data_IF_943922574201
#
_entry.id   IF_943922574201
#
_cell.length_a   1.000
_cell.length_b   1.000
_cell.length_c   1.000
_cell.angle_alpha   90.00
_cell.angle_beta   90.00
_cell.angle_gamma   90.00
#
_symmetry.space_group_name_H-M   'P 1'
#
loop_
_entity.id
_entity.type
_entity.pdbx_description
1 polymer ?
#
# COMPACT_ATOMS: atom_id res chain seq x y z
N UNK A 1 -11.94 -7.75 -34.69
CA UNK A 1 -11.55 -6.34 -34.78
C UNK A 1 -13.15 -5.55 -34.36
N UNK A 2 -12.97 -4.24 -33.97
CA UNK A 2 -13.99 -3.38 -33.25
C UNK A 2 -14.36 -2.43 -33.98
N UNK A 3 -15.53 -2.92 -34.65
CA UNK A 3 -15.69 -1.35 -35.54
C UNK A 3 -16.33 -0.37 -35.17
N UNK A 4 -15.81 0.71 -34.89
CA UNK A 4 -16.22 1.77 -33.85
C UNK A 4 -16.75 3.03 -34.46
N UNK A 5 -16.91 2.95 -35.83
CA UNK A 5 -18.15 3.86 -36.55
C UNK A 5 -18.14 3.39 -37.66
N UNK A 6 -19.62 3.79 -38.35
CA UNK A 6 -19.83 3.79 -39.27
C UNK A 6 -19.32 4.85 -40.79
N UNK A 7 -18.47 4.43 -41.63
CA UNK A 7 -17.79 5.14 -42.21
C UNK A 7 -18.74 6.23 -43.53
N UNK A 8 -20.01 5.87 -43.12
CA UNK A 8 -20.74 6.66 -43.64
C UNK A 8 -21.31 7.93 -43.52
N UNK A 9 -20.83 7.76 -42.33
CA UNK A 9 -21.23 8.85 -40.98
C UNK A 9 -20.29 10.24 -40.84
N UNK A 10 -18.39 9.81 -41.11
CA UNK A 10 -17.68 10.61 -40.80
C UNK A 10 -17.17 10.28 -41.82
N UNK A 11 -16.65 9.92 -42.96
CA UNK A 11 -16.33 10.16 -44.25
C UNK A 11 -14.72 11.02 -44.31
N UNK A 12 -14.16 11.55 -43.22
CA UNK A 12 -12.92 12.05 -43.00
C UNK A 12 -12.38 11.57 -41.62
N UNK A 13 -12.49 10.80 -41.25
CA UNK A 13 -12.08 10.60 -39.91
C UNK A 13 -11.39 9.35 -40.37
N UNK A 14 -9.70 9.69 -40.08
CA UNK A 14 -9.00 8.38 -40.22
C UNK A 14 -9.06 7.13 -39.04
N UNK A 15 -8.76 6.05 -40.09
CA UNK A 15 -8.93 5.12 -39.38
C UNK A 15 -7.90 4.32 -38.40
N UNK A 16 -7.23 4.78 -38.40
CA UNK A 16 -6.20 4.87 -37.64
C UNK A 16 -5.56 5.76 -36.74
N UNK A 17 -5.56 5.55 -35.53
CA UNK A 17 -5.08 6.61 -34.24
C UNK A 17 -3.29 6.15 -33.47
N UNK A 18 -3.14 7.36 -33.87
CA UNK A 18 -1.50 7.14 -33.36
C UNK A 18 -1.27 7.47 -31.79
N UNK A 19 -1.50 6.33 -30.85
CA UNK A 19 -1.06 6.85 -29.06
C UNK A 19 0.06 7.89 -29.67
N UNK A 20 -0.05 8.53 -28.71
CA UNK A 20 1.20 9.75 -28.11
C UNK A 20 2.22 8.57 -27.35
N UNK A 21 3.23 9.44 -27.39
CA UNK A 21 4.88 8.55 -26.73
C UNK A 21 4.70 8.43 -24.93
N UNK A 22 3.68 8.75 -24.48
CA UNK A 22 2.93 8.40 -23.20
C UNK A 22 1.50 7.59 -22.97
N UNK A 23 1.39 6.79 -23.99
CA UNK A 23 0.54 5.53 -24.32
C UNK A 23 -0.75 5.87 -23.99
N UNK A 24 -1.82 5.31 -23.59
CA UNK A 24 -3.43 4.88 -23.33
C UNK A 24 -2.95 4.88 -21.47
N UNK A 25 -3.40 5.92 -20.46
CA UNK A 25 -2.99 5.57 -19.56
C UNK A 25 -4.54 5.81 -18.12
N UNK A 26 -4.43 5.18 -17.63
CA UNK A 26 -5.49 5.41 -16.07
C UNK A 26 -6.56 5.22 -16.21
N UNK A 27 -6.39 4.02 -17.65
CA UNK A 27 -7.82 2.45 -16.85
C UNK A 27 -7.37 1.93 -15.60
N UNK A 28 -8.37 1.18 -14.76
CA UNK A 28 -8.05 0.57 -13.98
C UNK A 28 -9.02 -0.62 -13.81
N UNK A 29 -8.87 -1.92 -13.83
CA UNK A 29 -9.56 -3.45 -13.92
C UNK A 29 -11.00 -2.82 -13.09
N UNK A 30 -12.16 -3.66 -13.27
CA UNK A 30 -13.71 -3.49 -13.16
C UNK A 30 -13.29 -3.57 -11.92
N UNK A 31 -14.14 -3.11 -10.69
CA UNK A 31 -14.04 -3.52 -8.87
C UNK A 31 -14.32 -4.85 -8.95
N UNK A 32 -13.50 -5.66 -8.09
CA UNK A 32 -14.59 -6.74 -7.64
C UNK A 32 -15.72 -6.66 -6.74
N UNK A 33 -16.41 -7.40 -6.52
CA UNK A 33 -17.69 -7.87 -5.38
C UNK A 33 -16.81 -7.45 -4.08
N UNK A 34 -15.60 -8.21 -3.68
CA UNK A 34 -15.13 -8.43 -2.40
C UNK A 34 -14.54 -6.76 -2.08
N UNK A 35 -14.11 -6.03 -3.32
CA UNK A 35 -13.61 -4.83 -3.14
C UNK A 35 -14.58 -3.90 -2.61
N UNK A 36 -15.83 -4.38 -3.87
CA UNK A 36 -17.23 -3.42 -3.57
C UNK A 36 -17.13 -3.37 -2.01
N UNK A 37 -17.71 -4.54 -1.54
CA UNK A 37 -18.25 -4.53 -0.19
C UNK A 37 -17.39 -4.29 1.07
N UNK A 38 -15.73 -4.34 0.69
CA UNK A 38 -14.74 -4.03 1.80
C UNK A 38 -15.21 -2.18 1.75
N UNK A 39 -15.07 -1.48 0.53
CA UNK A 39 -15.36 0.03 0.70
C UNK A 39 -16.42 0.69 1.03
N UNK A 40 -17.46 -0.68 0.91
CA UNK A 40 -19.01 0.10 2.10
C UNK A 40 -18.95 0.15 3.19
N UNK A 41 -18.56 -1.35 3.39
CA UNK A 41 -18.11 -1.53 5.01
C UNK A 41 -17.21 -0.76 5.69
N UNK A 42 -16.50 -0.42 5.64
CA UNK A 42 -15.41 0.99 6.16
C UNK A 42 -16.24 1.87 6.00
N UNK A 43 -16.96 2.60 4.60
CA UNK A 43 -17.62 3.80 5.00
C UNK A 43 -19.16 4.09 5.97
N UNK A 44 -19.32 2.57 5.99
CA UNK A 44 -20.18 2.78 7.09
C UNK A 44 -19.54 2.65 8.52
N UNK A 45 -18.19 2.34 8.75
CA UNK A 45 -17.61 2.59 10.24
C UNK A 45 -16.99 3.62 10.38
N UNK A 46 -16.72 4.38 9.23
CA UNK A 46 -15.91 5.35 9.17
C UNK A 46 -16.97 6.79 7.92
N UNK A 47 -17.97 7.06 8.79
CA UNK A 47 -18.87 8.33 7.80
C UNK A 47 -17.80 9.48 7.66
N UNK A 48 -18.00 10.06 6.56
CA UNK A 48 -17.13 11.70 6.28
C UNK A 48 -17.36 12.57 7.34
N UNK A 49 -16.21 12.97 8.37
CA UNK A 49 -16.37 13.88 9.04
C UNK A 49 -15.94 15.65 8.62
N UNK A 50 -15.44 15.52 6.87
CA UNK A 50 -15.50 16.94 6.29
C UNK A 50 -14.00 17.07 6.82
N UNK A 51 -12.96 16.64 6.96
CA UNK A 51 -11.95 16.72 7.79
C UNK A 51 -10.85 16.32 8.44
N UNK A 52 -11.52 14.93 9.03
CA UNK A 52 -11.00 14.01 9.79
C UNK A 52 -9.79 12.94 9.22
N UNK A 53 -8.41 13.32 10.10
CA UNK A 53 -7.61 11.92 9.25
C UNK A 53 -8.36 10.83 8.54
N UNK A 54 -8.89 10.02 9.37
CA UNK A 54 -9.54 8.72 8.51
C UNK A 54 -10.88 9.48 7.34
N UNK A 55 -10.87 10.64 7.05
CA UNK A 55 -11.18 10.82 5.39
C UNK A 55 -10.53 11.30 4.37
N UNK A 56 -9.21 11.45 5.10
CA UNK A 56 -8.01 12.13 3.69
C UNK A 56 -7.30 10.46 3.35
N UNK A 57 -7.53 9.63 4.63
CA UNK A 57 -7.19 8.21 3.88
C UNK A 57 -8.32 7.50 2.89
N UNK A 58 -9.61 7.94 3.12
CA UNK A 58 -10.54 7.41 2.37
C UNK A 58 -10.03 8.40 0.76
N UNK A 59 -10.10 9.61 0.95
CA UNK A 59 -9.49 10.58 -0.17
C UNK A 59 -8.81 9.85 -0.88
N UNK A 60 -6.98 9.88 -0.41
CA UNK A 60 -6.45 8.71 -0.92
C UNK A 60 -6.58 7.61 -1.59
N UNK A 61 -7.28 7.00 -1.02
CA UNK A 61 -7.98 5.78 -1.43
C UNK A 61 -8.95 5.55 -2.03
N UNK A 62 -9.73 6.55 -2.80
CA UNK A 62 -10.27 6.93 -3.83
C UNK A 62 -9.60 7.50 -4.98
N UNK A 63 -8.39 7.87 -5.04
CA UNK A 63 -7.14 7.75 -5.96
C UNK A 63 -7.34 6.24 -6.99
N UNK A 64 -7.81 5.96 -8.26
CA UNK A 64 -7.11 4.82 -8.50
C UNK A 64 -5.15 4.47 -8.34
N UNK A 65 -5.34 3.07 -8.07
CA UNK A 65 -4.08 2.43 -7.58
C UNK A 65 -3.66 2.36 -6.47
N UNK A 66 -4.22 3.33 -5.66
CA UNK A 66 -3.77 3.06 -4.18
C UNK A 66 -4.66 2.61 -3.04
N UNK A 67 -3.57 1.49 -2.87
CA UNK A 67 -4.13 0.41 -2.13
C UNK A 67 -4.25 0.52 -0.59
N UNK A 68 -3.30 0.77 -0.05
CA UNK A 68 -3.45 1.98 1.36
C UNK A 68 -2.98 3.25 1.56
N UNK A 69 -3.49 3.61 2.66
CA UNK A 69 -3.50 5.39 3.17
C UNK A 69 -3.77 5.08 4.34
N UNK A 70 -2.68 6.02 4.93
CA UNK A 70 -2.64 6.07 6.39
C UNK A 70 -2.72 8.09 6.22
N UNK A 71 -3.24 8.59 7.41
CA UNK A 71 -3.07 10.16 7.65
C UNK A 71 -2.58 10.29 9.53
N UNK A 72 -1.42 11.09 9.31
CA UNK A 72 -0.99 11.49 10.59
C UNK A 72 -0.73 13.21 10.93
N UNK A 73 -0.91 14.06 11.49
CA UNK A 73 -0.17 15.14 11.91
C UNK A 73 1.73 14.76 11.78
N UNK A 74 2.15 16.11 10.96
CA UNK A 74 3.77 16.48 11.22
C UNK A 74 3.45 16.82 12.43
N UNK A 75 4.74 16.25 13.30
CA UNK A 75 4.73 16.24 14.93
C UNK A 75 5.46 18.31 14.87
N UNK A 76 6.26 18.41 13.79
CA UNK A 76 6.13 20.07 14.20
C UNK A 76 5.78 21.06 13.30
N UNK A 77 4.56 20.47 12.89
CA UNK A 77 3.42 21.61 12.19
C UNK A 77 2.47 21.24 12.58
N UNK A 78 1.42 21.77 13.42
CA UNK A 78 0.42 22.15 14.14
C UNK A 78 -0.48 22.59 12.93
N UNK A 79 -1.81 21.62 12.72
CA UNK A 79 -2.56 22.16 11.67
C UNK A 79 -2.02 21.41 10.53
N UNK A 80 -1.27 21.00 10.16
CA UNK A 80 -0.86 19.69 8.99
C UNK A 80 -1.62 18.73 8.61
N UNK A 81 -1.62 18.20 7.68
CA UNK A 81 -2.12 16.75 7.57
C UNK A 81 -1.36 16.05 6.16
N UNK A 82 -0.32 14.99 7.17
CA UNK A 82 0.81 14.41 6.34
C UNK A 82 -0.40 12.98 5.66
N UNK A 83 -0.15 12.74 4.61
CA UNK A 83 -1.12 11.61 4.02
C UNK A 83 0.87 10.65 3.10
N UNK A 84 0.74 9.35 3.73
CA UNK A 84 1.47 8.26 3.33
C UNK A 84 0.64 7.21 2.33
N UNK A 85 0.93 6.95 0.87
CA UNK A 85 0.29 5.74 0.44
C UNK A 85 1.01 4.67 0.24
N UNK A 86 0.40 3.40 -0.92
CA UNK A 86 1.00 2.33 -1.01
C UNK A 86 0.45 2.07 -2.29
N UNK A 87 1.00 1.98 -3.63
CA UNK A 87 0.34 2.35 -5.13
C UNK A 87 0.31 1.01 -5.70
N UNK A 88 -0.71 0.39 -6.65
CA UNK A 88 -0.26 -0.93 -7.27
C UNK A 88 1.01 -1.04 -8.52
N UNK A 89 1.22 -2.05 -8.52
CA UNK A 89 2.15 -2.27 -9.48
C UNK A 89 3.65 -1.43 -9.32
N UNK A 90 3.95 -1.04 -8.29
CA UNK A 90 5.16 -0.40 -7.71
C UNK A 90 5.97 -1.61 -7.02
N UNK A 91 7.40 -1.25 -6.71
CA UNK A 91 7.85 -2.58 -6.46
C UNK A 91 7.97 -2.13 -4.50
N UNK A 92 7.50 -3.06 -3.78
CA UNK A 92 7.09 -3.07 -1.98
C UNK A 92 5.42 -2.30 -2.00
N UNK A 93 5.13 -1.48 -3.36
CA UNK A 93 4.09 -0.88 -2.85
C UNK A 93 3.96 0.98 -2.96
N UNK A 94 5.79 0.95 -3.11
CA UNK A 94 6.34 2.46 -2.58
C UNK A 94 6.10 3.08 -4.12
N UNK A 95 4.94 4.47 -3.85
CA UNK A 95 4.64 5.47 -4.67
C UNK A 95 5.53 5.73 -5.11
N UNK A 96 6.00 6.66 -6.55
CA UNK A 96 7.04 7.07 -7.17
C UNK A 96 6.27 9.07 -7.57
N UNK A 97 7.08 9.85 -7.91
CA UNK A 97 6.83 10.87 -8.06
C UNK A 97 5.72 11.26 -8.63
N UNK A 98 5.30 10.61 -9.51
CA UNK A 98 4.36 10.53 -10.30
C UNK A 98 2.73 10.71 -9.48
N UNK A 99 2.83 9.38 -9.08
CA UNK A 99 1.92 9.02 -7.69
C UNK A 99 1.78 9.90 -6.87
N UNK A 100 2.73 10.44 -6.32
CA UNK A 100 2.28 12.05 -5.57
C UNK A 100 2.02 12.82 -5.38
N UNK A 101 2.07 13.23 -6.93
CA UNK A 101 1.34 14.57 -7.30
C UNK A 101 -0.06 13.87 -7.75
N UNK A 102 -0.03 12.97 -8.38
CA UNK A 102 -1.48 12.89 -8.46
C UNK A 102 -2.39 12.48 -7.34
N UNK A 103 -1.88 11.91 -6.31
CA UNK A 103 -2.80 11.82 -4.87
C UNK A 103 -2.86 13.29 -4.52
N UNK A 104 -1.78 13.95 -4.34
CA UNK A 104 -1.15 15.51 -3.60
C UNK A 104 -2.76 16.15 -4.35
N UNK A 105 -2.77 16.41 -5.70
CA UNK A 105 -3.81 17.15 -6.55
C UNK A 105 -4.87 16.96 -5.84
N UNK A 106 -5.43 15.59 -5.96
CA UNK A 106 -6.78 14.91 -5.76
C UNK A 106 -7.23 15.93 -4.76
N UNK A 107 -5.83 15.20 -3.24
CA UNK A 107 -6.70 15.52 -2.10
C UNK A 107 -6.69 17.47 -1.65
N UNK A 108 -5.93 17.96 -2.32
CA UNK A 108 -5.84 19.59 -2.13
C UNK A 108 -7.42 19.98 -2.67
N UNK A 109 -7.93 19.52 -3.75
CA UNK A 109 -8.99 20.03 -4.20
C UNK A 109 -10.16 20.10 -2.98
N UNK A 110 -9.67 18.78 -2.11
CA UNK A 110 -10.89 18.57 -0.64
C UNK A 110 -10.33 18.52 0.65
N UNK A 111 -8.45 19.08 0.61
CA UNK A 111 -8.63 19.93 2.08
C UNK A 111 -9.46 20.78 2.49
N UNK A 112 -8.86 21.00 4.16
CA UNK A 112 -9.90 22.48 4.61
C UNK A 112 -9.11 23.22 4.35
N UNK A 113 -9.29 24.56 4.12
CA UNK A 113 -8.75 25.86 3.33
C UNK A 113 -7.80 26.17 4.79
N UNK A 114 -7.65 25.85 5.94
CA UNK A 114 -6.20 26.17 6.74
C UNK A 114 -5.79 24.86 7.09
N UNK A 115 -5.63 23.68 6.72
CA UNK A 115 -5.03 22.82 7.04
C UNK A 115 -4.02 22.47 5.67
N UNK A 116 -2.49 22.39 6.62
CA UNK A 116 -1.59 22.34 5.33
C UNK A 116 -1.32 20.53 5.31
N UNK A 117 -1.28 20.39 3.79
CA UNK A 117 -1.14 19.20 3.80
C UNK A 117 0.13 18.77 3.00
N UNK A 118 0.59 17.95 2.94
CA UNK A 118 1.72 16.83 2.45
C UNK A 118 1.53 15.49 1.77
N UNK A 119 1.71 14.36 0.76
CA UNK A 119 1.34 13.91 0.94
C UNK A 119 2.85 13.19 0.41
N UNK A 120 3.41 12.23 1.33
CA UNK A 120 4.63 11.37 0.73
C UNK A 120 4.42 9.90 0.45
N UNK A 121 5.44 9.13 -0.09
CA UNK A 121 6.09 7.76 0.07
C UNK A 121 6.33 7.68 1.47
N UNK A 122 6.00 6.20 1.77
CA UNK A 122 6.53 5.61 3.24
C UNK A 122 8.29 5.40 2.61
N UNK A 123 9.31 5.65 3.36
CA UNK A 123 10.76 5.20 3.21
C UNK A 123 10.62 4.14 3.37
N UNK A 124 11.42 2.71 3.12
CA UNK A 124 11.21 1.70 2.72
C UNK A 124 12.17 1.27 3.87
N UNK A 125 11.86 0.44 5.13
CA UNK A 125 13.11 -0.08 5.80
C UNK A 125 12.77 -1.77 5.78
N UNK A 126 14.50 -2.04 5.43
CA UNK A 126 14.38 -3.61 5.23
C UNK A 126 14.39 -4.52 6.31
N UNK A 127 13.79 -5.31 6.23
CA UNK A 127 13.56 -6.28 7.42
C UNK A 127 13.89 -7.92 6.68
N UNK A 128 14.64 -7.79 7.77
CA UNK A 128 16.25 -9.19 7.64
C UNK A 128 15.56 -10.09 8.18
N UNK A 129 15.10 -11.31 8.21
CA UNK A 129 14.33 -12.09 8.99
C UNK A 129 15.94 -13.89 8.60
N UNK A 130 16.03 -14.20 10.43
CA UNK A 130 16.50 -15.52 10.39
C UNK A 130 15.48 -16.56 11.26
N UNK A 131 15.49 -17.62 10.35
CA UNK A 131 14.55 -18.43 11.11
C UNK A 131 15.73 -20.07 11.67
N UNK A 132 15.99 -20.51 12.34
CA UNK A 132 16.83 -21.65 12.85
C UNK A 132 16.04 -22.59 12.77
N UNK A 133 16.46 -24.19 12.59
CA UNK A 133 16.17 -25.12 13.25
C UNK A 133 14.61 -25.45 12.65
N UNK A 134 13.99 -25.05 11.42
CA UNK A 134 13.00 -25.50 10.16
C UNK A 134 12.71 -26.88 10.69
N UNK A 135 11.73 -27.53 11.26
CA UNK A 135 11.65 -28.94 10.88
C UNK A 135 11.19 -29.27 9.50
N UNK A 136 10.66 -28.78 8.72
CA UNK A 136 10.12 -29.14 7.43
C UNK A 136 10.57 -27.92 6.66
N UNK A 137 12.39 -28.27 6.13
CA UNK A 137 13.34 -27.53 5.21
C UNK A 137 12.95 -27.75 3.74
N UNK A 138 11.88 -27.08 3.30
CA UNK A 138 11.81 -27.14 1.69
C UNK A 138 11.92 -26.05 1.03
N UNK A 139 11.55 -26.32 -0.11
CA UNK A 139 11.70 -25.00 -1.48
C UNK A 139 10.62 -24.44 -0.97
N UNK A 140 9.06 -25.09 -0.94
CA UNK A 140 8.10 -25.33 -1.07
C UNK A 140 7.41 -24.46 0.27
N UNK A 141 7.91 -24.67 1.32
CA UNK A 141 7.61 -24.38 2.85
C UNK A 141 8.52 -22.60 2.96
N UNK A 142 9.72 -22.76 2.54
CA UNK A 142 10.32 -21.34 2.52
C UNK A 142 9.63 -20.19 1.28
N UNK A 143 9.04 -20.70 0.24
CA UNK A 143 8.13 -20.04 -0.17
C UNK A 143 6.97 -19.61 0.67
N UNK A 144 6.12 -20.29 1.01
CA UNK A 144 4.81 -20.14 1.85
C UNK A 144 5.20 -19.23 2.84
N UNK A 145 6.28 -19.51 3.89
CA UNK A 145 6.57 -18.59 5.02
C UNK A 145 6.57 -17.06 3.93
N UNK A 146 8.13 -17.30 3.08
CA UNK A 146 7.74 -15.72 2.35
C UNK A 146 6.69 -14.87 1.89
N UNK A 147 5.51 -15.74 1.43
CA UNK A 147 4.23 -15.09 1.74
C UNK A 147 3.38 -15.04 2.58
N UNK A 148 3.42 -15.89 3.59
CA UNK A 148 2.71 -15.11 4.91
C UNK A 148 3.22 -14.00 5.40
N UNK A 149 4.44 -14.17 5.39
CA UNK A 149 5.30 -12.74 5.79
C UNK A 149 4.84 -11.50 5.19
N UNK A 150 5.04 -11.72 3.85
CA UNK A 150 4.68 -10.45 3.12
C UNK A 150 2.92 -10.21 2.87
N UNK A 151 2.10 -11.53 2.96
CA UNK A 151 0.68 -10.81 3.50
C UNK A 151 -0.01 -10.44 4.85
N UNK A 152 0.98 -10.92 5.89
CA UNK A 152 0.93 -10.02 6.99
C UNK A 152 1.45 -8.70 7.07
N UNK A 153 2.71 -8.62 6.44
CA UNK A 153 2.90 -6.49 6.60
C UNK A 153 2.25 -6.06 5.85
N UNK A 154 1.47 -6.39 4.50
CA UNK A 154 0.71 -6.07 3.73
C UNK A 154 -0.87 -5.56 4.93
N UNK A 155 -1.20 -6.55 5.87
CA UNK A 155 -2.61 -6.38 6.59
C UNK A 155 -2.39 -5.49 7.37
N UNK A 156 -0.78 -5.18 8.08
CA UNK A 156 -0.33 -4.62 9.43
C UNK A 156 0.77 -3.83 9.54
N UNK A 157 1.63 -3.75 8.66
CA UNK A 157 2.15 -2.83 8.02
C UNK A 157 1.66 -1.42 8.24
N UNK A 158 2.32 -0.42 8.76
CA UNK A 158 1.65 0.87 8.32
C UNK A 158 3.45 2.06 8.63
N UNK A 159 3.02 3.32 7.83
CA UNK A 159 4.65 4.19 8.03
C UNK A 159 4.42 4.34 9.46
N UNK A 160 5.72 3.98 10.54
CA UNK A 160 5.69 4.90 11.90
C UNK A 160 5.95 6.62 11.51
N UNK A 161 5.42 7.08 12.14
CA UNK A 161 6.02 8.62 12.07
C UNK A 161 5.81 9.60 14.19
N UNK A 162 6.43 10.12 13.62
CA UNK A 162 7.16 10.64 15.05
C UNK A 162 5.48 10.76 16.08
N UNK A 163 4.90 11.48 15.71
CA UNK A 163 3.41 11.41 16.61
C UNK A 163 2.66 10.22 16.76
N UNK A 164 3.33 9.21 16.01
CA UNK A 164 2.38 7.40 16.08
C UNK A 164 3.33 6.85 15.09
N UNK A 165 4.42 6.14 15.86
CA UNK A 165 5.38 5.46 16.34
C UNK A 165 5.00 3.99 15.52
N UNK A 166 5.77 3.35 14.68
CA UNK A 166 5.02 1.60 14.17
C UNK A 166 5.59 0.52 14.77
N UNK A 167 5.18 -0.14 15.58
CA UNK A 167 6.07 -1.33 16.04
C UNK A 167 5.64 -2.31 15.45
N UNK A 168 6.39 -3.17 14.90
CA UNK A 168 6.44 -4.65 14.45
C UNK A 168 6.49 -5.19 15.58
N UNK A 169 5.66 -6.14 15.83
CA UNK A 169 5.63 -7.01 16.85
C UNK A 169 6.48 -8.41 16.46
N UNK A 170 7.20 -9.26 17.17
CA UNK A 170 8.05 -10.25 16.73
C UNK A 170 7.23 -11.27 16.89
N UNK A 171 6.02 -11.01 17.99
CA UNK A 171 5.13 -12.22 17.89
C UNK A 171 3.60 -12.45 16.56
N UNK A 172 4.42 -11.34 15.74
CA UNK A 172 3.52 -10.85 14.49
C UNK A 172 3.98 -11.87 13.16
N UNK A 173 5.35 -11.86 13.54
CA UNK A 173 6.67 -12.32 12.25
C UNK A 173 6.28 -13.85 12.51
N UNK A 174 6.52 -14.50 14.08
CA UNK A 174 6.55 -15.71 14.23
C UNK A 174 5.23 -16.22 14.23
N UNK A 175 3.97 -15.86 14.23
CA UNK A 175 2.32 -16.19 14.05
C UNK A 175 3.05 -16.43 12.47
N UNK A 176 3.05 -15.00 11.43
CA UNK A 176 3.14 -15.77 10.12
C UNK A 176 3.83 -16.75 9.51
N UNK A 177 4.69 -17.14 10.38
CA UNK A 177 5.60 -18.32 9.71
C UNK A 177 5.14 -19.31 10.61
N UNK A 178 4.21 -19.59 11.18
CA UNK A 178 3.48 -20.58 11.78
C UNK A 178 2.43 -21.02 10.90
N UNK A 179 1.96 -19.86 10.36
CA UNK A 179 0.55 -19.87 9.56
C UNK A 179 1.23 -20.36 8.33
N UNK A 180 2.41 -20.55 7.78
CA UNK A 180 2.49 -21.45 6.42
C UNK A 180 2.41 -22.50 6.18
N UNK A 181 1.65 -23.05 5.20
CA UNK A 181 1.71 -24.05 4.31
C UNK A 181 3.07 -24.82 4.48
N UNK A 182 2.86 -26.37 5.45
CA UNK A 182 4.11 -27.40 5.37
C UNK A 182 4.76 -26.66 6.57
N UNK A 183 4.56 -25.28 7.35
CA UNK A 183 5.62 -25.63 8.30
C UNK A 183 4.83 -26.26 9.63
N UNK A 184 5.34 -26.57 10.50
CA UNK A 184 5.49 -27.13 11.70
C UNK A 184 6.03 -26.82 12.97
N UNK A 185 7.56 -26.71 12.93
CA UNK A 185 8.29 -25.92 14.03
C UNK A 185 8.96 -24.95 13.37
N UNK A 186 9.60 -23.83 13.79
CA UNK A 186 10.62 -23.23 13.29
C UNK A 186 10.93 -22.38 15.03
N UNK A 187 12.46 -21.80 14.64
CA UNK A 187 12.69 -20.96 15.86
C UNK A 187 13.48 -19.70 15.21
N UNK A 188 12.35 -18.76 15.64
CA UNK A 188 12.67 -17.32 15.21
C UNK A 188 14.20 -16.75 15.94
N UNK A 189 14.66 -16.43 15.00
CA UNK A 189 16.21 -15.48 15.67
C UNK A 189 16.01 -14.30 15.66
N UNK A 190 16.47 -13.79 14.59
CA UNK A 190 15.61 -12.61 14.40
C UNK A 190 14.80 -11.96 13.58
N UNK A 191 13.98 -10.59 14.00
CA UNK A 191 14.14 -9.88 15.19
C UNK A 191 14.44 -10.26 16.15
N UNK A 192 15.25 -10.22 17.04
CA UNK A 192 15.51 -10.67 18.40
C UNK A 192 14.46 -10.10 19.09
N UNK A 193 13.59 -9.52 19.26
CA UNK A 193 12.54 -8.40 19.82
C UNK A 193 11.60 -7.57 18.46
N UNK A 194 10.74 -6.62 19.34
CA UNK A 194 9.96 -5.71 18.69
C UNK A 194 11.03 -4.74 18.21
N UNK A 195 10.40 -4.30 16.87
CA UNK A 195 11.06 -3.19 16.05
C UNK A 195 10.58 -1.90 15.51
N UNK A 196 10.72 -0.91 16.34
CA UNK A 196 9.94 0.23 15.91
C UNK A 196 10.67 1.32 14.93
N UNK A 197 9.49 1.49 14.14
CA UNK A 197 9.50 2.68 12.82
C UNK A 197 8.81 3.68 13.43
N UNK A 198 9.74 4.78 12.69
CA UNK A 198 9.56 6.10 13.07
C UNK A 198 9.79 7.01 11.63
N UNK A 199 9.72 8.20 11.31
CA UNK A 199 10.26 8.81 10.59
C UNK A 199 9.54 8.71 9.08
N UNK A 200 8.28 8.22 9.11
CA UNK A 200 7.90 7.88 8.19
C UNK A 200 7.98 6.39 7.34
N UNK A 201 9.31 5.18 8.17
CA UNK A 201 9.71 4.17 8.10
C UNK A 201 8.26 3.38 8.20
N UNK A 202 9.05 2.36 6.89
CA UNK A 202 7.74 1.11 6.73
C UNK A 202 8.73 0.04 6.67
N UNK A 203 8.26 -1.58 7.23
CA UNK A 203 8.98 -2.79 7.11
C UNK A 203 8.91 -3.07 5.28
N UNK A 204 9.71 -3.31 4.68
CA UNK A 204 9.54 -3.97 3.03
C UNK A 204 10.18 -5.29 3.64
N UNK A 205 9.66 -6.46 3.34
CA UNK A 205 10.53 -7.78 3.56
C UNK A 205 12.04 -7.76 3.21
N UNK A 206 12.92 -8.01 3.15
CA UNK A 206 14.00 -8.10 2.34
C UNK A 206 14.54 -9.18 2.08
N UNK A 207 15.69 -9.85 3.06
CA UNK A 207 16.20 -11.25 3.25
C UNK A 207 15.61 -12.35 4.10
N UNK A 208 15.18 -13.83 3.82
CA UNK A 208 15.29 -14.30 4.97
C UNK A 208 16.21 -15.62 4.73
N UNK A 209 16.67 -15.69 6.05
CA UNK A 209 18.10 -16.54 6.27
C UNK A 209 17.74 -17.95 6.81
N UNK A 210 18.16 -18.61 6.25
CA UNK A 210 17.42 -20.51 7.00
C UNK A 210 19.25 -21.09 7.68
N UNK A 211 19.13 -20.90 9.26
CA UNK A 211 20.18 -21.95 9.55
C UNK A 211 19.96 -23.13 10.06
#
# INVERSE_FOLDING_TARGET
TVERADPTQFPNLELEATVASGGIGGGADTETDASLRARILDRKRRPPQGGAYSDYEQFARAVPGVIQAWAFPFADAPGTVGVWFLFEGRENGIPEAGDIALVQDALEARRLIRAGLSVAAPVPAPLTITIASLAVDTVQTRAAISASIAAMLVRRARPGVASAPFTLSRSWISEAISLAVGEDRHFLIDPSGDITYVGGEMPVLDTISYV
#
